data_IF_072111461822
#
_entry.id   IF_072111461822
#
_cell.length_a   1.000
_cell.length_b   1.000
_cell.length_c   1.000
_cell.angle_alpha   90.00
_cell.angle_beta   90.00
_cell.angle_gamma   90.00
#
_symmetry.space_group_name_H-M   'P 1'
#
loop_
_entity.id
_entity.type
_entity.pdbx_description
1 polymer ?
#
# COMPACT_ATOMS: atom_id res chain seq x y z
N UNK A 1 14.18 -14.77 6.84
CA UNK A 1 13.70 -14.05 7.33
C UNK A 1 13.66 -14.97 8.92
N UNK A 2 13.95 -13.62 9.79
CA UNK A 2 13.91 -12.95 11.35
C UNK A 2 12.74 -14.18 11.90
N UNK A 3 12.88 -15.85 12.10
CA UNK A 3 12.25 -16.32 13.25
C UNK A 3 12.18 -15.87 14.45
N UNK A 4 11.09 -14.69 14.94
CA UNK A 4 11.52 -14.39 16.78
C UNK A 4 10.51 -15.15 17.53
N UNK A 5 11.28 -16.19 18.40
CA UNK A 5 10.23 -16.87 19.13
C UNK A 5 9.21 -16.68 19.80
N UNK A 6 8.16 -16.50 19.94
CA UNK A 6 7.18 -16.12 20.73
C UNK A 6 6.54 -16.98 21.74
N UNK A 7 6.49 -17.99 21.51
CA UNK A 7 5.89 -19.50 22.04
C UNK A 7 6.34 -20.66 21.99
N UNK A 8 6.09 -21.93 22.83
CA UNK A 8 6.90 -23.31 22.34
C UNK A 8 6.04 -23.63 20.88
N UNK A 9 6.86 -23.75 19.86
CA UNK A 9 6.02 -23.93 18.31
C UNK A 9 5.62 -22.62 17.35
N UNK A 10 5.08 -21.41 18.11
CA UNK A 10 5.35 -20.44 17.40
C UNK A 10 6.47 -18.94 17.06
N UNK A 11 6.47 -18.84 16.09
CA UNK A 11 7.51 -18.02 15.53
C UNK A 11 6.79 -16.47 14.81
N UNK A 12 7.31 -15.49 15.17
CA UNK A 12 7.22 -14.26 14.83
C UNK A 12 8.04 -13.75 13.47
N UNK A 13 7.16 -13.60 12.49
CA UNK A 13 8.19 -12.60 11.41
C UNK A 13 8.17 -11.46 11.52
N UNK A 14 9.40 -10.71 12.01
CA UNK A 14 9.39 -9.17 11.95
C UNK A 14 9.83 -8.58 10.49
N UNK A 15 9.18 -7.62 9.96
CA UNK A 15 9.08 -7.11 8.69
C UNK A 15 9.20 -5.61 9.00
N UNK A 16 10.66 -4.73 9.10
CA UNK A 16 10.67 -3.32 9.09
C UNK A 16 10.40 -2.74 8.74
N UNK A 17 9.55 -1.56 8.32
CA UNK A 17 9.26 -0.63 7.65
C UNK A 17 9.86 0.96 8.28
N UNK A 18 10.75 1.00 7.57
CA UNK A 18 11.04 2.52 8.06
C UNK A 18 10.67 3.68 8.15
N UNK A 19 10.24 3.72 6.37
CA UNK A 19 9.56 5.16 5.09
C UNK A 19 8.09 5.10 5.42
N UNK A 20 7.21 4.55 7.24
CA UNK A 20 5.98 4.64 6.78
C UNK A 20 5.61 5.90 7.29
N UNK A 21 4.62 6.47 8.04
CA UNK A 21 4.48 7.73 8.46
C UNK A 21 5.07 8.84 8.26
N UNK A 22 6.88 8.95 8.61
CA UNK A 22 7.25 9.83 8.19
C UNK A 22 7.58 10.61 6.41
N UNK A 23 7.01 9.40 5.53
CA UNK A 23 7.33 9.56 3.99
C UNK A 23 5.47 9.92 3.88
N UNK A 24 4.98 9.94 4.54
CA UNK A 24 3.59 10.57 4.64
C UNK A 24 3.78 12.17 4.85
N UNK A 25 4.20 12.27 6.20
CA UNK A 25 4.09 13.66 6.82
C UNK A 25 4.77 14.44 5.72
N UNK A 26 6.31 14.55 5.19
CA UNK A 26 6.69 15.10 4.47
C UNK A 26 5.74 15.51 3.00
N UNK A 27 5.21 14.13 2.31
CA UNK A 27 4.35 15.33 1.44
C UNK A 27 3.13 15.99 1.56
N UNK A 28 2.36 15.52 2.84
CA UNK A 28 1.50 16.53 3.38
C UNK A 28 1.69 17.59 3.64
N UNK A 29 3.21 17.44 4.17
CA UNK A 29 3.98 18.97 3.92
C UNK A 29 3.76 19.85 2.96
N UNK A 30 4.03 19.33 1.54
CA UNK A 30 4.39 19.65 0.28
C UNK A 30 3.00 19.86 0.26
N UNK A 31 1.58 19.68 -0.04
CA UNK A 31 0.71 19.94 -0.17
C UNK A 31 0.23 20.94 0.55
N UNK A 32 0.26 21.07 1.99
CA UNK A 32 0.13 22.19 2.78
C UNK A 32 1.19 23.49 2.61
N UNK A 33 2.29 23.33 1.69
CA UNK A 33 3.30 24.35 1.45
C UNK A 33 2.28 25.40 -0.11
N UNK A 34 2.01 24.40 -1.19
CA UNK A 34 1.38 24.08 -2.34
C UNK A 34 -0.20 25.14 -1.94
N UNK A 35 -0.89 24.70 -0.65
CA UNK A 35 -1.91 24.98 -0.75
C UNK A 35 -2.67 26.22 0.32
N UNK A 36 -1.39 26.81 0.95
CA UNK A 36 -1.22 27.10 2.35
C UNK A 36 -2.55 26.59 3.42
N UNK A 37 -2.67 25.65 3.55
CA UNK A 37 -3.15 24.90 4.56
C UNK A 37 -2.10 24.03 5.56
N UNK A 38 -2.71 23.54 7.00
CA UNK A 38 -2.13 23.11 7.84
C UNK A 38 -2.79 21.42 7.98
N UNK A 39 -2.39 20.28 8.50
CA UNK A 39 -2.92 19.54 9.00
C UNK A 39 -3.16 18.46 7.54
N UNK A 40 -4.18 17.89 7.83
CA UNK A 40 -4.29 16.35 7.06
C UNK A 40 -5.34 17.19 6.18
N UNK A 41 -6.35 17.55 6.29
CA UNK A 41 -7.70 17.89 5.52
C UNK A 41 -7.42 17.71 4.28
N UNK A 42 -7.09 18.74 3.76
CA UNK A 42 -6.24 18.94 2.32
C UNK A 42 -5.77 17.83 1.73
N UNK A 43 -4.40 17.17 2.51
CA UNK A 43 -4.39 15.26 1.89
C UNK A 43 -5.29 14.82 1.18
N UNK A 44 -6.09 14.25 2.79
CA UNK A 44 -7.57 13.68 2.53
C UNK A 44 -8.49 13.68 1.31
N UNK A 45 -8.70 15.03 0.76
CA UNK A 45 -9.42 16.05 -0.13
C UNK A 45 -8.64 15.43 -1.31
N UNK A 46 -7.54 15.75 -1.51
CA UNK A 46 -6.44 15.22 -2.76
C UNK A 46 -6.88 13.32 -2.67
N UNK A 47 -6.42 12.94 -2.00
CA UNK A 47 -6.32 11.45 -2.27
C UNK A 47 -7.87 10.91 -2.54
N UNK A 48 -8.86 11.48 -2.12
CA UNK A 48 -10.14 11.38 -2.28
C UNK A 48 -10.79 11.67 -3.81
N UNK A 49 -10.15 12.97 -4.16
CA UNK A 49 -10.26 13.06 -5.88
C UNK A 49 -9.35 12.31 -6.47
N UNK A 50 -7.91 11.58 -6.14
CA UNK A 50 -7.10 11.09 -7.33
C UNK A 50 -7.90 9.86 -7.29
N UNK A 51 -7.62 9.36 -6.37
CA UNK A 51 -8.58 7.75 -6.18
C UNK A 51 -10.17 7.72 -7.17
N UNK A 52 -10.56 8.92 -7.10
CA UNK A 52 -11.64 8.61 -7.75
C UNK A 52 -11.77 8.82 -9.20
N UNK A 53 -10.78 8.64 -9.90
CA UNK A 53 -10.46 9.51 -11.16
C UNK A 53 -10.08 7.62 -11.72
N UNK A 54 -9.87 6.92 -10.72
CA UNK A 54 -9.73 5.20 -11.45
C UNK A 54 -11.25 4.35 -10.81
N UNK A 55 -12.12 5.14 -10.34
CA UNK A 55 -13.60 4.49 -10.42
C UNK A 55 -13.91 4.22 -11.83
N UNK A 56 -14.70 2.50 -11.62
CA UNK A 56 -14.64 2.21 -12.94
C UNK A 56 -13.96 1.99 -13.97
N UNK A 57 -12.91 1.98 -14.26
CA UNK A 57 -11.90 1.70 -14.88
C UNK A 57 -11.41 0.41 -14.94
N UNK A 58 -11.48 -0.05 -15.31
CA UNK A 58 -11.04 -1.86 -15.85
C UNK A 58 -9.62 -2.19 -15.48
N UNK A 59 -8.93 -2.63 -14.78
CA UNK A 59 -7.56 -2.83 -13.92
C UNK A 59 -6.80 -3.35 -15.45
N UNK A 60 -7.05 -3.96 -16.58
CA UNK A 60 -6.47 -4.48 -17.65
C UNK A 60 -6.51 -3.18 -18.52
N UNK A 61 -7.38 -2.29 -18.69
CA UNK A 61 -7.51 -0.89 -19.44
C UNK A 61 -6.19 0.02 -19.15
N UNK A 62 -5.69 0.00 -17.65
CA UNK A 62 -4.98 0.97 -17.04
C UNK A 62 -4.09 0.54 -16.54
N UNK A 63 -3.34 -0.39 -17.54
CA UNK A 63 -2.00 -0.91 -17.49
C UNK A 63 -1.22 0.33 -18.66
N UNK A 64 -1.84 1.13 -19.13
CA UNK A 64 -1.64 1.98 -20.04
C UNK A 64 -0.55 3.37 -19.51
N UNK A 65 0.55 2.98 -19.21
CA UNK A 65 1.45 4.45 -18.87
C UNK A 65 1.25 4.58 -17.20
N UNK A 66 1.06 3.49 -16.06
CA UNK A 66 0.35 3.82 -14.97
C UNK A 66 1.61 4.35 -14.24
N UNK A 67 1.58 5.07 -13.10
CA UNK A 67 2.91 6.03 -12.63
C UNK A 67 3.05 5.31 -11.30
N UNK A 68 4.19 4.69 -11.04
CA UNK A 68 4.63 4.36 -9.98
C UNK A 68 5.78 5.17 -9.08
N UNK A 69 5.62 5.00 -7.76
CA UNK A 69 6.71 6.15 -6.90
C UNK A 69 7.61 4.83 -5.92
N UNK A 70 8.76 5.76 -5.04
CA UNK A 70 9.66 5.15 -4.45
C UNK A 70 9.85 6.19 -3.34
N UNK A 71 9.48 6.37 -2.27
CA UNK A 71 9.26 7.05 -1.15
C UNK A 71 10.21 6.78 -0.31
N UNK A 72 11.26 6.48 -0.17
CA UNK A 72 12.45 6.52 1.17
C UNK A 72 13.05 7.83 1.60
N UNK A 73 12.62 8.55 2.50
CA UNK A 73 12.93 9.74 3.06
C UNK A 73 14.64 9.16 4.03
N UNK A 74 14.44 7.76 4.26
CA UNK A 74 15.46 7.30 5.16
C UNK A 74 16.06 6.22 4.71
N UNK A 75 17.09 5.57 5.22
CA UNK A 75 17.94 3.80 3.93
C UNK A 75 16.70 2.99 4.89
N UNK A 76 16.06 2.20 3.75
CA UNK A 76 15.12 1.16 3.74
C UNK A 76 16.03 0.23 4.68
N UNK A 77 15.71 -1.47 5.17
CA UNK A 77 16.65 -2.16 5.57
C UNK A 77 16.05 -3.49 4.81
N UNK A 78 14.48 -3.52 4.59
CA UNK A 78 13.97 -4.51 3.49
C UNK A 78 13.15 -3.99 2.61
N UNK A 79 13.45 -3.71 1.48
CA UNK A 79 14.54 -4.06 0.63
C UNK A 79 15.88 -3.24 1.12
N UNK A 80 17.25 -3.67 1.32
CA UNK A 80 18.23 -2.92 1.23
C UNK A 80 18.35 -1.47 0.46
N UNK A 81 18.22 -0.15 0.56
CA UNK A 81 17.52 0.59 -0.15
C UNK A 81 18.41 1.65 0.25
N UNK A 82 19.36 2.78 -0.34
CA UNK A 82 19.61 3.91 -0.35
C UNK A 82 18.54 5.06 0.11
N UNK A 83 18.20 6.37 0.89
CA UNK A 83 17.18 7.03 0.93
C UNK A 83 17.16 7.34 -0.51
N UNK A 84 15.65 7.52 -1.26
CA UNK A 84 15.77 8.12 -2.25
C UNK A 84 14.33 8.71 -2.91
N UNK A 85 13.97 9.46 -3.88
CA UNK A 85 12.38 9.80 -3.94
C UNK A 85 12.48 9.57 -5.59
N UNK A 86 12.04 8.86 -6.25
CA UNK A 86 11.99 8.22 -7.71
C UNK A 86 10.93 8.33 -8.13
N UNK A 87 10.22 8.12 -9.58
CA UNK A 87 8.64 8.07 -10.16
C UNK A 87 9.39 7.70 -10.97
N UNK A 88 8.41 6.92 -11.88
CA UNK A 88 8.28 6.04 -13.02
C UNK A 88 6.64 6.01 -13.62
N UNK A 89 7.20 5.74 -15.14
CA UNK A 89 6.01 5.28 -15.93
C UNK A 89 6.21 3.59 -16.11
N UNK A 90 5.54 3.08 -15.94
CA UNK A 90 5.15 1.59 -15.96
C UNK A 90 4.20 1.56 -17.45
N UNK A 91 4.73 1.08 -18.49
CA UNK A 91 4.11 0.42 -19.51
C UNK A 91 4.60 -0.89 -20.08
N UNK A 92 3.70 -2.06 -20.55
CA UNK A 92 4.18 -3.10 -20.98
C UNK A 92 4.83 -3.02 -22.30
N UNK A 93 4.88 -2.19 -23.01
CA UNK A 93 5.74 -1.32 -24.22
C UNK A 93 7.26 -1.26 -23.90
N UNK A 94 7.75 -0.59 -23.16
CA UNK A 94 8.18 0.29 -22.53
C UNK A 94 9.45 0.07 -21.42
N UNK A 95 8.43 -1.11 -20.65
CA UNK A 95 8.51 -1.03 -18.93
C UNK A 95 8.91 0.00 -18.40
N UNK A 96 9.37 0.31 -17.30
CA UNK A 96 9.54 0.86 -16.57
C UNK A 96 10.62 2.24 -16.79
N UNK A 97 10.24 3.37 -16.90
CA UNK A 97 10.87 4.86 -17.13
C UNK A 97 10.51 5.82 -16.04
N UNK A 98 12.03 5.96 -15.94
CA UNK A 98 11.88 7.44 -14.76
C UNK A 98 11.89 8.65 -15.21
N UNK A 99 10.79 9.43 -14.10
CA UNK A 99 10.08 10.27 -14.18
C UNK A 99 11.03 11.69 -13.80
N UNK A 100 11.04 12.59 -14.30
CA UNK A 100 11.28 13.72 -13.56
C UNK A 100 10.60 14.68 -12.69
N UNK A 101 11.09 15.14 -11.49
CA UNK A 101 10.09 15.79 -10.67
C UNK A 101 9.25 16.50 -10.96
N UNK A 102 9.28 17.52 -12.53
CA UNK A 102 8.21 18.33 -13.34
C UNK A 102 7.17 17.37 -13.80
N UNK A 103 7.44 15.99 -13.70
CA UNK A 103 6.41 15.16 -14.77
C UNK A 103 5.43 14.66 -13.64
N UNK A 104 5.82 14.98 -12.49
CA UNK A 104 4.65 14.61 -11.09
C UNK A 104 3.96 15.72 -10.44
N UNK A 105 2.84 16.13 -10.58
CA UNK A 105 2.36 16.90 -9.49
C UNK A 105 2.16 17.04 -8.15
N UNK A 106 2.04 17.69 -7.05
CA UNK A 106 2.14 17.65 -5.49
C UNK A 106 0.59 16.43 -5.52
N UNK A 107 -0.28 16.66 -5.85
CA UNK A 107 -1.58 16.03 -6.13
C UNK A 107 -1.14 14.49 -6.17
N UNK A 108 -0.71 14.59 -7.42
CA UNK A 108 -0.42 13.11 -7.67
C UNK A 108 0.42 12.12 -7.10
N UNK A 109 1.75 13.16 -6.56
CA UNK A 109 2.64 12.68 -5.08
C UNK A 109 1.96 12.02 -4.01
N UNK A 110 1.07 12.78 -3.58
CA UNK A 110 0.06 12.33 -2.21
C UNK A 110 -0.70 11.05 -2.52
N UNK A 111 -0.96 10.80 -3.72
CA UNK A 111 -1.39 9.38 -4.21
C UNK A 111 -0.71 8.46 -4.50
N UNK A 112 0.31 8.68 -5.09
CA UNK A 112 1.50 7.48 -5.50
C UNK A 112 2.18 7.40 -4.18
N UNK A 113 2.20 8.53 -2.90
CA UNK A 113 2.95 7.67 -1.51
C UNK A 113 2.16 6.55 -1.08
N UNK A 114 1.07 6.72 -1.26
CA UNK A 114 0.29 5.45 -0.58
C UNK A 114 0.24 4.47 -1.32
N UNK A 115 0.16 4.36 -2.71
CA UNK A 115 0.37 3.27 -3.42
C UNK A 115 1.70 3.00 -3.84
N UNK A 116 2.62 3.59 -3.43
CA UNK A 116 3.80 2.95 -2.86
C UNK A 116 4.16 2.36 -1.44
N UNK A 117 3.51 2.74 -0.43
CA UNK A 117 3.98 2.02 1.12
C UNK A 117 3.04 0.91 0.85
N UNK A 118 1.48 0.65 -0.09
CA UNK A 118 1.10 -0.64 -0.67
C UNK A 118 1.58 -1.62 -1.13
N UNK A 119 2.60 -0.96 -2.22
CA UNK A 119 3.02 -2.01 -2.33
C UNK A 119 4.49 -2.48 -1.90
N UNK A 120 4.74 -1.56 -1.09
CA UNK A 120 6.05 -1.97 -0.48
C UNK A 120 5.79 -2.81 1.02
N UNK A 121 4.37 -2.94 1.48
CA UNK A 121 4.18 -4.13 1.84
C UNK A 121 3.74 -4.86 1.45
N UNK A 122 3.50 -5.03 0.20
CA UNK A 122 3.02 -6.31 -0.68
C UNK A 122 4.38 -7.12 -0.87
N UNK A 123 5.65 -6.80 -1.44
CA UNK A 123 7.02 -6.80 -1.83
C UNK A 123 6.99 -7.85 -0.22
N UNK A 124 6.91 -7.71 0.69
CA UNK A 124 7.29 -7.27 2.07
C UNK A 124 6.66 -8.99 2.44
N UNK A 125 5.55 -9.36 1.90
CA UNK A 125 4.80 -10.00 2.45
C UNK A 125 5.18 -11.33 1.62
N UNK A 126 4.92 -11.03 0.36
CA UNK A 126 5.12 -12.03 -0.52
C UNK A 126 5.95 -13.33 -0.03
N UNK A 127 7.08 -12.67 -0.25
CA UNK A 127 7.82 -13.59 0.73
C UNK A 127 7.75 -14.65 1.38
N UNK A 128 6.71 -14.22 2.41
CA UNK A 128 6.51 -14.69 3.24
C UNK A 128 4.63 -15.49 3.21
N UNK A 129 4.23 -15.23 2.18
CA UNK A 129 3.03 -16.52 1.83
C UNK A 129 3.86 -17.22 0.54
N UNK A 130 4.96 -17.23 0.36
CA UNK A 130 5.05 -18.02 -0.82
C UNK A 130 6.25 -18.91 -0.82
N UNK A 131 6.10 -20.03 -0.51
CA UNK A 131 7.18 -21.05 -0.56
C UNK A 131 7.18 -22.07 -1.86
N UNK A 132 6.68 -21.49 -3.09
CA UNK A 132 6.23 -21.71 -4.32
C UNK A 132 7.14 -20.78 -5.37
N UNK A 133 8.02 -20.93 -6.11
CA UNK A 133 8.24 -19.80 -6.86
C UNK A 133 6.87 -19.29 -7.98
N UNK A 134 7.39 -18.35 -8.20
CA UNK A 134 6.22 -17.27 -8.97
C UNK A 134 6.66 -17.48 -9.75
N UNK A 135 6.95 -18.73 -10.88
CA UNK A 135 6.81 -19.03 -12.01
C UNK A 135 5.74 -19.25 -12.75
N UNK A 136 5.38 -18.19 -13.40
CA UNK A 136 3.95 -18.30 -14.01
C UNK A 136 2.38 -18.29 -13.72
N UNK A 137 1.67 -16.91 -13.92
CA UNK A 137 0.62 -17.28 -14.57
C UNK A 137 -0.51 -17.98 -13.52
N UNK A 138 -0.82 -17.67 -12.28
CA UNK A 138 -1.89 -18.68 -11.53
C UNK A 138 -2.47 -17.52 -10.80
N UNK A 139 -2.81 -16.23 -11.17
CA UNK A 139 -2.99 -14.55 -10.69
C UNK A 139 -4.70 -14.68 -10.00
N UNK A 140 -5.29 -15.38 -9.60
CA UNK A 140 -6.76 -15.36 -8.97
C UNK A 140 -6.73 -16.14 -7.86
N UNK A 141 -7.15 -17.79 -8.13
CA UNK A 141 -7.70 -18.93 -7.68
C UNK A 141 -6.33 -19.43 -6.65
N UNK A 142 -5.17 -19.02 -6.40
CA UNK A 142 -4.15 -18.71 -5.26
C UNK A 142 -4.71 -18.15 -4.79
N UNK A 143 -4.81 -16.86 -4.91
CA UNK A 143 -4.67 -16.21 -4.14
C UNK A 143 -6.40 -16.09 -3.10
N UNK A 144 -7.40 -16.61 -3.77
CA UNK A 144 -8.81 -16.75 -3.57
C UNK A 144 -8.76 -17.84 -2.38
N UNK A 145 -7.82 -18.93 -2.56
CA UNK A 145 -7.92 -19.83 -1.72
C UNK A 145 -6.50 -19.56 -0.41
N UNK A 146 -5.95 -18.58 -0.73
CA UNK A 146 -5.43 -18.08 0.35
C UNK A 146 -6.53 -17.51 0.79
N UNK A 147 -7.31 -16.71 0.68
CA UNK A 147 -7.74 -15.58 1.29
C UNK A 147 -9.39 -16.60 2.07
N UNK A 148 -9.25 -17.46 1.55
CA UNK A 148 -10.41 -18.55 2.47
C UNK A 148 -9.82 -19.25 3.37
N UNK A 149 -7.94 -19.39 3.58
CA UNK A 149 -8.02 -20.25 4.15
C UNK A 149 -7.20 -18.93 5.59
N UNK A 150 -7.36 -17.62 5.25
CA UNK A 150 -6.79 -16.58 6.35
C UNK A 150 -8.68 -16.37 6.88
N UNK A 151 -9.66 -16.15 5.91
CA UNK A 151 -11.21 -16.08 6.75
C UNK A 151 -10.88 -17.49 7.83
N UNK A 152 -10.78 -18.36 7.57
CA UNK A 152 -10.92 -19.68 8.05
C UNK A 152 -10.18 -19.68 9.57
N UNK A 153 -8.74 -18.68 9.83
CA UNK A 153 -7.92 -18.82 10.66
C UNK A 153 -8.15 -17.15 11.49
N UNK A 154 -8.78 -16.16 10.50
CA UNK A 154 -9.31 -15.24 11.56
C UNK A 154 -10.73 -14.87 11.22
N UNK A 155 -11.00 -15.64 11.09
CA UNK A 155 -12.71 -15.85 10.89
C UNK A 155 -13.02 -14.61 9.97
N UNK A 156 -14.51 -14.79 10.10
CA UNK A 156 -15.17 -13.69 8.88
C UNK A 156 -15.36 -12.07 9.62
N UNK A 157 -15.20 -12.38 11.11
CA UNK A 157 -15.40 -11.07 11.65
C UNK A 157 -13.64 -10.29 12.10
N UNK A 158 -13.12 -9.43 11.74
CA UNK A 158 -11.81 -8.38 12.41
C UNK A 158 -12.31 -7.60 13.79
N UNK A 159 -11.94 -8.40 14.86
CA UNK A 159 -12.17 -7.71 16.17
C UNK A 159 -11.10 -6.29 16.19
N UNK A 160 -10.67 -5.22 16.75
CA UNK A 160 -10.36 -4.42 17.05
C UNK A 160 -10.88 -3.43 17.99
N UNK A 161 -10.76 -3.00 19.00
CA UNK A 161 -10.74 -2.39 20.04
C UNK A 161 -12.38 -2.40 20.74
N UNK A 162 -12.95 -4.10 20.54
CA UNK A 162 -14.20 -4.39 21.38
C UNK A 162 -14.79 -4.41 19.65
N UNK A 163 -14.69 -3.68 18.67
CA UNK A 163 -15.93 -3.68 17.70
C UNK A 163 -15.17 -4.65 16.64
N UNK A 164 -16.45 -5.44 16.34
CA UNK A 164 -16.08 -6.31 15.19
C UNK A 164 -16.67 -5.65 13.60
N UNK A 165 -15.72 -5.96 12.86
CA UNK A 165 -15.90 -5.64 11.86
C UNK A 165 -16.14 -6.59 10.68
N UNK A 166 -17.26 -6.79 9.98
CA UNK A 166 -16.86 -7.75 8.45
C UNK A 166 -15.72 -7.65 7.77
N UNK A 167 -14.93 -8.64 7.28
CA UNK A 167 -14.10 -8.09 6.09
C UNK A 167 -14.35 -6.84 5.20
N UNK A 168 -14.93 -6.87 4.83
CA UNK A 168 -16.04 -5.84 3.96
C UNK A 168 -15.75 -4.71 4.42
N UNK A 169 -16.30 -4.07 5.74
CA UNK A 169 -15.96 -3.25 6.53
C UNK A 169 -14.63 -2.83 6.93
N UNK A 170 -14.11 -3.75 7.07
CA UNK A 170 -13.01 -3.20 7.45
C UNK A 170 -11.76 -3.03 6.44
N UNK A 171 -12.42 -3.51 5.06
CA UNK A 171 -11.36 -3.02 4.03
C UNK A 171 -11.94 -1.59 3.42
N UNK A 172 -13.12 -1.17 4.03
CA UNK A 172 -13.62 0.39 3.65
C UNK A 172 -12.75 1.39 4.32
N UNK A 173 -12.94 2.67 3.55
CA UNK A 173 -11.76 3.23 4.15
C UNK A 173 -12.57 4.32 5.58
N UNK A 174 -12.04 4.46 6.48
CA UNK A 174 -12.52 4.96 7.92
C UNK A 174 -14.08 6.09 7.59
N UNK A 175 -13.65 6.92 6.97
CA UNK A 175 -15.06 7.66 6.68
C UNK A 175 -16.15 6.97 6.75
N UNK A 176 -16.34 5.50 5.87
CA UNK A 176 -17.05 4.58 5.22
C UNK A 176 -17.50 3.53 5.97
N UNK A 177 -17.20 3.31 7.33
CA UNK A 177 -17.26 2.27 8.29
C UNK A 177 -18.14 2.51 9.28
N UNK A 178 -19.59 2.16 9.13
CA UNK A 178 -21.11 1.82 9.51
C UNK A 178 -20.32 0.67 11.08
N UNK A 179 -19.66 1.14 11.88
CA UNK A 179 -19.31 0.39 13.01
C UNK A 179 -21.00 0.13 13.95
N UNK A 180 -20.96 -1.29 14.18
CA UNK A 180 -21.64 -1.89 15.28
C UNK A 180 -21.15 -2.08 16.50
N UNK A 181 -21.55 -1.52 17.95
CA UNK A 181 -20.89 -1.83 18.98
C UNK A 181 -21.58 -3.32 19.65
N UNK A 182 -20.75 -3.77 19.49
CA UNK A 182 -20.54 -5.44 20.31
C UNK A 182 -20.40 -5.15 21.84
#
# INVERSE_FOLDING_TARGET
>A
MFRHPVCSGIYMGMLCYCNGALAREQMRDEVNEKYRTDGWDKFDEILDSEFAKDEGVNPVEKVKDEKVGIYFPLGEIIPNAKPCKRRFTYSEKTGLVELSDKDVTVEEEAALIIESQALSCRLRVCPMLGGTGVTGDTGSAAMEKALKALEKIVGQKVTVDHVSYSTDEFMKRPKNVTAKIV
#
